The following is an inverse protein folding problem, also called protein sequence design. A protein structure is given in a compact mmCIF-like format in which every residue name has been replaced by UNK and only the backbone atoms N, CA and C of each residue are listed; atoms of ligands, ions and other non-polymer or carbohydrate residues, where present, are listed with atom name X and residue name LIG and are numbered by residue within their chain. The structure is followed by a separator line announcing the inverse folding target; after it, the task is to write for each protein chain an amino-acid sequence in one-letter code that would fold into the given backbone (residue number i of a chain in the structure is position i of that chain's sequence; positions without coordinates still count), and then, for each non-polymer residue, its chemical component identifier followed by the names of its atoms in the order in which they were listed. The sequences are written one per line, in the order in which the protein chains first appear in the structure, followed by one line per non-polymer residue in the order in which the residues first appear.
data_IF_994620514651
#
_entry.id   IF_994620514651
#
_cell.length_a   1.000
_cell.length_b   1.000
_cell.length_c   1.000
_cell.angle_alpha   90.00
_cell.angle_beta   90.00
_cell.angle_gamma   90.00
#
_symmetry.space_group_name_H-M   'P 1'
#
loop_
_entity.id
_entity.type
_entity.pdbx_description
1 polymer ?
#
# COMPACT_ATOMS: atom_id res chain seq x y z
N UNK A 1 -16.67 -52.19 -1.48
CA UNK A 1 -15.99 -51.06 -1.85
C UNK A 1 -17.59 -50.27 -1.49
N UNK A 2 -17.65 -48.58 -0.70
CA UNK A 2 -19.06 -48.24 -0.91
C UNK A 2 -18.55 -47.19 -1.24
N UNK A 3 -19.05 -46.92 -2.51
CA UNK A 3 -19.10 -45.78 -3.35
C UNK A 3 -20.20 -44.51 -2.15
N UNK A 4 -19.02 -43.66 -2.20
CA UNK A 4 -19.51 -42.44 -1.82
C UNK A 4 -20.29 -41.20 -2.32
N UNK A 5 -22.52 -41.82 -1.98
CA UNK A 5 -22.99 -41.62 -2.67
C UNK A 5 -23.37 -39.82 -2.80
N UNK A 6 -22.34 -39.19 -2.07
CA UNK A 6 -22.42 -37.47 -2.53
C UNK A 6 -21.48 -37.16 -3.40
N UNK A 7 -20.29 -37.61 -3.51
CA UNK A 7 -19.67 -37.54 -4.91
C UNK A 7 -20.23 -37.83 -6.41
N UNK A 8 -21.39 -38.68 -5.99
CA UNK A 8 -21.97 -38.45 -7.78
C UNK A 8 -22.90 -38.64 -7.90
N UNK A 9 -23.32 -37.76 -6.50
CA UNK A 9 -25.06 -36.53 -7.01
C UNK A 9 -24.00 -35.20 -7.32
N UNK A 10 -22.92 -34.93 -7.13
CA UNK A 10 -22.37 -33.71 -7.04
C UNK A 10 -21.69 -33.53 -8.93
N UNK A 11 -21.37 -35.26 -8.96
CA UNK A 11 -21.03 -34.84 -10.75
C UNK A 11 -21.86 -35.15 -11.21
N UNK A 12 -23.03 -35.88 -11.31
CA UNK A 12 -24.53 -35.81 -11.78
C UNK A 12 -25.22 -34.71 -11.97
N UNK A 13 -25.02 -33.36 -10.78
CA UNK A 13 -25.48 -31.89 -11.05
C UNK A 13 -24.61 -31.15 -11.74
N UNK A 14 -23.18 -30.83 -11.57
CA UNK A 14 -22.45 -30.90 -12.73
C UNK A 14 -22.43 -30.95 -14.19
N UNK A 15 -22.80 -32.21 -14.44
CA UNK A 15 -22.85 -33.35 -16.20
C UNK A 15 -24.09 -32.10 -16.42
N UNK A 16 -25.40 -32.62 -15.47
CA UNK A 16 -26.39 -32.18 -16.10
C UNK A 16 -26.64 -30.26 -16.26
N UNK A 17 -25.81 -29.11 -15.70
CA UNK A 17 -25.84 -28.24 -15.58
C UNK A 17 -24.67 -27.77 -16.76
N UNK A 18 -23.70 -28.75 -16.86
CA UNK A 18 -22.78 -28.36 -18.38
C UNK A 18 -23.93 -28.92 -19.53
N UNK A 19 -24.59 -29.93 -19.67
CA UNK A 19 -25.67 -30.34 -20.32
C UNK A 19 -26.17 -28.95 -21.17
N UNK A 20 -26.84 -28.18 -19.89
CA UNK A 20 -28.19 -27.22 -19.95
C UNK A 20 -27.03 -25.86 -20.78
N UNK A 21 -25.87 -25.63 -20.45
CA UNK A 21 -24.80 -24.81 -20.87
C UNK A 21 -24.83 -24.92 -22.44
N UNK A 22 -24.56 -26.05 -22.77
CA UNK A 22 -23.81 -26.18 -24.24
C UNK A 22 -25.49 -26.54 -25.14
N UNK A 23 -26.72 -26.77 -24.34
CA UNK A 23 -27.87 -27.00 -25.24
C UNK A 23 -28.28 -25.17 -25.67
N UNK A 24 -27.97 -24.47 -24.46
CA UNK A 24 -27.91 -22.99 -24.48
C UNK A 24 -27.51 -22.36 -26.03
N UNK A 25 -26.51 -23.25 -25.95
CA UNK A 25 -25.36 -22.28 -26.89
C UNK A 25 -25.54 -22.83 -28.11
N UNK A 26 -26.22 -23.87 -28.23
CA UNK A 26 -26.41 -24.76 -29.68
C UNK A 26 -27.26 -23.79 -30.33
N UNK A 27 -28.50 -23.75 -29.38
CA UNK A 27 -29.81 -22.77 -29.74
C UNK A 27 -29.27 -21.50 -29.93
N UNK A 28 -28.77 -20.78 -29.26
CA UNK A 28 -28.05 -19.29 -29.79
C UNK A 28 -27.39 -19.49 -31.08
N UNK A 29 -26.49 -20.45 -30.74
CA UNK A 29 -25.53 -20.71 -32.15
C UNK A 29 -27.24 -20.92 -34.10
N UNK A 30 -27.81 -21.77 -33.63
CA UNK A 30 -28.76 -21.96 -34.36
C UNK A 30 -29.41 -20.69 -34.71
N UNK A 31 -29.50 -19.51 -33.90
CA UNK A 31 -29.89 -18.82 -34.19
C UNK A 31 -28.80 -17.53 -35.03
N UNK A 32 -27.61 -17.84 -35.28
CA UNK A 32 -26.49 -17.33 -36.04
C UNK A 32 -27.16 -17.04 -37.74
N UNK A 33 -27.31 -15.71 -37.45
CA UNK A 33 -27.30 -15.69 -39.25
C UNK A 33 -25.77 -15.75 -40.22
N UNK A 34 -25.76 -16.33 -41.09
CA UNK A 34 -23.79 -16.35 -41.27
C UNK A 34 -23.76 -15.63 -42.78
N UNK A 35 -22.93 -15.08 -43.09
CA UNK A 35 -22.64 -14.21 -44.11
C UNK A 35 -22.83 -15.57 -45.50
N UNK A 36 -22.89 -15.05 -46.79
CA UNK A 36 -22.30 -16.01 -47.47
C UNK A 36 -20.91 -16.05 -47.42
N UNK A 37 -20.47 -14.89 -47.59
CA UNK A 37 -18.73 -14.83 -47.35
C UNK A 37 -17.88 -15.11 -46.05
N UNK A 38 -19.10 -16.09 -45.33
CA UNK A 38 -18.19 -16.85 -44.42
C UNK A 38 -16.69 -17.02 -44.06
N UNK A 39 -16.40 -17.94 -45.06
CA UNK A 39 -14.83 -18.47 -45.28
C UNK A 39 -14.07 -17.50 -45.45
N UNK A 40 -14.21 -16.10 -46.30
CA UNK A 40 -13.24 -15.34 -46.20
C UNK A 40 -13.16 -14.70 -44.82
N UNK A 41 -14.05 -14.13 -44.00
CA UNK A 41 -14.41 -13.98 -42.78
C UNK A 41 -13.48 -14.85 -41.68
N UNK A 42 -13.56 -15.90 -41.82
CA UNK A 42 -13.34 -16.72 -41.03
C UNK A 42 -11.77 -16.91 -40.70
N UNK A 43 -10.69 -16.76 -42.35
CA UNK A 43 -9.60 -16.73 -42.87
C UNK A 43 -9.41 -15.15 -42.26
N UNK A 44 -10.00 -13.99 -42.65
CA UNK A 44 -9.92 -12.68 -41.99
C UNK A 44 -9.36 -12.54 -40.68
N UNK A 45 -10.50 -13.71 -39.88
CA UNK A 45 -10.39 -13.41 -38.44
C UNK A 45 -9.25 -14.54 -37.79
N UNK A 46 -9.07 -15.41 -38.62
CA UNK A 46 -7.62 -16.29 -38.15
C UNK A 46 -6.47 -15.34 -38.35
N UNK A 47 -6.29 -14.44 -39.28
CA UNK A 47 -5.06 -12.92 -39.27
C UNK A 47 -5.01 -11.66 -37.78
N UNK A 48 -6.69 -12.13 -37.83
CA UNK A 48 -7.02 -11.08 -36.25
C UNK A 48 -6.46 -11.52 -35.07
N UNK A 49 -6.65 -12.53 -34.93
CA UNK A 49 -6.17 -13.56 -34.00
C UNK A 49 -4.70 -13.73 -33.74
N UNK A 50 -4.09 -13.64 -34.87
CA UNK A 50 -2.71 -13.49 -34.73
C UNK A 50 -2.13 -12.43 -34.37
N UNK A 51 -2.46 -11.05 -34.49
CA UNK A 51 -1.79 -9.78 -33.73
C UNK A 51 -2.49 -9.65 -32.33
N UNK A 52 -3.29 -10.57 -31.84
CA UNK A 52 -3.36 -10.93 -29.93
C UNK A 52 -2.18 -11.12 -29.56
N UNK A 53 -2.01 -10.07 -28.34
CA UNK A 53 -0.81 -10.79 -27.03
C UNK A 53 -0.93 -12.15 -27.03
N UNK A 54 0.31 -12.84 -26.90
CA UNK A 54 0.42 -14.03 -26.17
C UNK A 54 0.43 -14.00 -25.24
N UNK A 55 0.20 -13.09 -24.56
CA UNK A 55 0.10 -13.15 -22.69
C UNK A 55 -1.95 -13.70 -22.86
N UNK A 56 -2.51 -13.49 -23.89
CA UNK A 56 -3.86 -13.80 -23.36
C UNK A 56 -4.38 -15.07 -24.12
N UNK A 57 -4.61 -15.80 -22.91
CA UNK A 57 -5.43 -17.33 -23.31
C UNK A 57 -6.31 -17.43 -24.01
N UNK A 58 -6.60 -16.60 -24.45
CA UNK A 58 -8.19 -16.19 -25.80
C UNK A 58 -7.69 -16.48 -27.13
N UNK A 59 -5.92 -16.02 -26.99
CA UNK A 59 -5.39 -16.33 -28.45
C UNK A 59 -5.54 -18.10 -29.43
N UNK A 60 -5.27 -18.62 -28.32
CA UNK A 60 -5.15 -20.09 -28.58
C UNK A 60 -6.05 -20.80 -28.94
N UNK A 61 -7.48 -20.45 -27.98
CA UNK A 61 -9.19 -20.71 -28.40
C UNK A 61 -9.42 -20.44 -29.08
N UNK A 62 -9.17 -18.81 -30.01
CA UNK A 62 -9.75 -18.82 -31.34
C UNK A 62 -8.98 -18.93 -32.40
N UNK A 63 -7.99 -19.27 -32.47
CA UNK A 63 -7.46 -19.98 -33.40
C UNK A 63 -7.97 -21.63 -33.78
N UNK A 64 -7.68 -22.04 -32.31
CA UNK A 64 -8.50 -23.75 -32.51
C UNK A 64 -10.32 -23.66 -33.22
N UNK A 65 -10.39 -22.44 -32.32
CA UNK A 65 -12.18 -22.61 -33.29
C UNK A 65 -12.14 -22.17 -34.19
N UNK A 66 -11.56 -21.31 -34.81
CA UNK A 66 -11.39 -21.07 -36.11
C UNK A 66 -10.83 -22.06 -37.15
N UNK A 67 -10.61 -22.63 -36.62
CA UNK A 67 -9.57 -23.69 -37.69
C UNK A 67 -10.52 -25.02 -37.49
N UNK A 68 -11.70 -25.40 -36.80
CA UNK A 68 -12.81 -26.25 -36.46
C UNK A 68 -13.54 -25.57 -37.49
N UNK A 69 -14.13 -24.78 -37.52
CA UNK A 69 -14.73 -23.65 -38.14
C UNK A 69 -14.77 -23.90 -39.98
N UNK A 70 -13.59 -23.38 -40.21
CA UNK A 70 -12.94 -23.47 -41.22
C UNK A 70 -13.07 -25.48 -42.17
N UNK A 71 -12.65 -25.78 -41.26
CA UNK A 71 -12.45 -27.38 -41.39
C UNK A 71 -14.17 -28.15 -41.97
N UNK A 72 -15.02 -27.76 -40.83
CA UNK A 72 -16.64 -27.88 -40.78
C UNK A 72 -17.33 -27.44 -41.90
N UNK A 73 -17.23 -26.16 -42.29
CA UNK A 73 -17.15 -25.88 -43.45
C UNK A 73 -17.38 -26.19 -44.65
N UNK A 74 -16.02 -26.63 -44.99
CA UNK A 74 -15.56 -27.62 -46.26
C UNK A 74 -16.71 -28.76 -46.26
N UNK A 75 -17.19 -29.39 -45.28
CA UNK A 75 -17.93 -30.17 -44.68
C UNK A 75 -19.22 -30.21 -44.96
N UNK A 76 -19.60 -28.98 -45.19
CA UNK A 76 -21.10 -28.73 -45.14
C UNK A 76 -21.95 -28.37 -44.00
N UNK A 77 -21.20 -28.92 -42.67
CA UNK A 77 -21.98 -28.95 -41.31
C UNK A 77 -21.84 -27.40 -40.95
N UNK A 78 -22.91 -26.84 -41.10
CA UNK A 78 -22.95 -25.43 -40.84
C UNK A 78 -23.36 -24.99 -39.70
N UNK A 79 -24.10 -26.52 -38.86
CA UNK A 79 -24.32 -26.21 -37.61
C UNK A 79 -22.93 -26.23 -36.63
N UNK A 80 -22.09 -26.66 -37.04
CA UNK A 80 -20.83 -26.91 -35.54
C UNK A 80 -19.52 -25.45 -36.52
N UNK A 81 -20.32 -25.14 -37.72
CA UNK A 81 -19.77 -23.57 -37.89
C UNK A 81 -19.88 -23.01 -37.30
N UNK A 82 -21.57 -22.77 -37.36
CA UNK A 82 -21.94 -21.51 -36.51
C UNK A 82 -21.91 -21.77 -34.94
N UNK A 83 -21.47 -22.75 -34.52
CA UNK A 83 -21.06 -23.36 -32.95
C UNK A 83 -20.05 -22.37 -32.55
N UNK A 84 -19.05 -22.79 -33.75
CA UNK A 84 -17.12 -22.63 -33.21
C UNK A 84 -17.25 -21.00 -33.71
N UNK A 85 -18.37 -19.96 -34.79
CA UNK A 85 -18.28 -18.83 -34.91
C UNK A 85 -18.87 -18.07 -33.50
N UNK A 86 -19.59 -18.80 -33.76
CA UNK A 86 -20.50 -17.81 -31.98
C UNK A 86 -19.11 -17.82 -30.49
N UNK A 87 -18.98 -19.08 -30.49
CA UNK A 87 -17.71 -18.91 -29.34
C UNK A 87 -16.27 -18.06 -29.94
N UNK A 88 -16.12 -18.21 -31.02
CA UNK A 88 -14.87 -17.34 -31.66
C UNK A 88 -15.16 -16.01 -31.37
N UNK A 89 -16.52 -15.82 -31.42
CA UNK A 89 -17.06 -14.29 -31.05
C UNK A 89 -16.86 -13.76 -29.33
N UNK A 90 -17.69 -14.56 -29.11
CA UNK A 90 -17.41 -14.43 -27.72
C UNK A 90 -15.87 -14.42 -26.88
N UNK A 91 -15.08 -14.97 -27.41
CA UNK A 91 -13.49 -15.08 -27.28
C UNK A 91 -13.00 -13.46 -27.79
N UNK A 92 -13.18 -13.15 -28.69
CA UNK A 92 -12.54 -12.13 -28.66
C UNK A 92 -13.42 -10.74 -28.50
N UNK A 93 -14.60 -10.77 -28.13
CA UNK A 93 -14.98 -9.51 -26.83
C UNK A 93 -14.25 -9.93 -25.88
N UNK A 94 -14.07 -11.18 -25.09
CA UNK A 94 -13.49 -11.28 -23.70
C UNK A 94 -11.77 -11.02 -24.00
N UNK A 95 -11.15 -11.13 -25.02
CA UNK A 95 -9.81 -10.76 -25.11
C UNK A 95 -9.36 -9.29 -25.64
N UNK A 96 -10.40 -8.59 -25.94
CA UNK A 96 -10.68 -7.53 -26.01
C UNK A 96 -10.88 -6.56 -24.45
N UNK A 97 -11.77 -7.20 -23.87
CA UNK A 97 -11.72 -6.49 -22.11
C UNK A 97 -10.37 -7.06 -21.39
N UNK A 98 -9.85 -8.41 -21.75
CA UNK A 98 -8.81 -8.68 -21.10
C UNK A 98 -7.63 -7.73 -21.64
N UNK A 99 -7.39 -7.26 -22.53
CA UNK A 99 -6.48 -6.63 -23.36
C UNK A 99 -6.39 -4.87 -22.42
N UNK A 100 -7.62 -4.30 -22.77
CA UNK A 100 -8.01 -3.01 -22.24
C UNK A 100 -7.74 -3.23 -20.59
N UNK A 101 -7.78 -4.57 -19.28
CA UNK A 101 -7.17 -5.04 -18.44
C UNK A 101 -5.66 -4.48 -17.91
N UNK A 102 -5.39 -5.53 -18.97
CA UNK A 102 -4.29 -5.25 -18.69
C UNK A 102 -3.10 -4.22 -19.15
N UNK A 103 -3.76 -3.39 -20.18
CA UNK A 103 -3.37 -2.12 -20.58
C UNK A 103 -3.27 -1.34 -19.05
N UNK A 104 -4.45 -1.40 -18.63
CA UNK A 104 -4.98 -0.30 -17.69
C UNK A 104 -4.24 -0.59 -16.15
N UNK A 105 -3.94 -1.99 -16.12
CA UNK A 105 -3.07 -2.79 -14.89
C UNK A 105 -1.60 -1.81 -14.75
N UNK A 106 -0.89 -1.86 -16.64
CA UNK A 106 0.03 -1.68 -16.94
C UNK A 106 0.42 -0.12 -16.54
N UNK A 107 -0.91 0.74 -17.07
CA UNK A 107 -0.65 2.30 -16.98
C UNK A 107 -0.26 2.71 -14.95
N UNK A 108 -1.47 1.76 -14.45
CA UNK A 108 -1.46 2.33 -13.12
C UNK A 108 -0.19 1.74 -12.54
N UNK A 109 0.67 0.43 -12.59
CA UNK A 109 2.16 -0.05 -12.26
C UNK A 109 3.14 0.90 -12.71
N UNK A 110 2.97 1.43 -13.74
CA UNK A 110 3.60 2.47 -14.00
C UNK A 110 3.84 3.69 -13.24
N UNK A 111 2.68 4.03 -12.82
CA UNK A 111 2.79 5.35 -12.06
C UNK A 111 2.86 5.10 -10.75
N UNK A 112 2.16 3.94 -10.10
CA UNK A 112 3.23 4.01 -8.77
C UNK A 112 4.68 3.60 -8.50
N UNK A 113 4.91 3.14 -9.55
CA UNK A 113 6.50 3.33 -9.72
C UNK A 113 7.22 4.40 -9.42
N UNK A 114 6.45 5.63 -10.88
CA UNK A 114 7.13 6.85 -10.80
C UNK A 114 6.69 7.29 -9.31
N UNK A 115 5.65 7.47 -8.59
CA UNK A 115 5.44 7.54 -7.27
C UNK A 115 6.42 7.31 -6.15
N UNK A 116 7.00 6.04 -6.07
CA UNK A 116 7.74 5.51 -5.35
C UNK A 116 9.23 6.18 -6.02
N UNK A 117 9.52 6.23 -7.03
CA UNK A 117 10.71 6.72 -6.89
C UNK A 117 10.92 8.38 -6.95
N UNK A 118 9.55 9.18 -7.06
CA UNK A 118 9.80 10.23 -7.24
C UNK A 118 9.98 10.42 -5.04
N UNK A 119 9.19 9.68 -4.24
CA UNK A 119 8.87 9.65 -3.06
C UNK A 119 10.08 9.26 -2.05
N UNK A 120 11.02 8.43 -2.83
CA UNK A 120 12.57 7.91 -2.57
C UNK A 120 13.86 9.17 -2.83
N UNK A 121 13.62 9.57 -4.28
CA UNK A 121 14.67 10.59 -4.55
C UNK A 121 13.65 11.73 -4.15
N UNK A 122 13.03 12.34 -3.90
CA UNK A 122 12.72 13.71 -3.67
C UNK A 122 12.04 14.43 -1.98
N UNK A 123 11.46 13.19 -1.69
CA UNK A 123 10.53 13.25 -0.34
C UNK A 123 11.36 13.18 0.86
N UNK A 124 11.67 11.70 0.79
CA UNK A 124 12.71 11.16 1.76
C UNK A 124 13.62 12.09 2.10
N UNK A 125 14.78 12.37 1.24
CA UNK A 125 15.90 13.02 1.96
C UNK A 125 15.19 14.83 2.34
N UNK A 126 14.56 15.06 2.01
CA UNK A 126 14.09 16.26 2.47
C UNK A 126 13.49 16.14 3.62
N UNK A 127 12.65 15.29 3.85
CA UNK A 127 12.32 14.38 5.59
C UNK A 127 13.53 14.14 6.50
N UNK A 128 14.52 13.61 6.05
CA UNK A 128 15.77 13.36 6.85
C UNK A 128 16.57 14.99 7.17
N UNK A 129 16.37 15.28 6.29
CA UNK A 129 16.84 17.10 6.02
C UNK A 129 16.14 17.22 7.23
N UNK A 130 14.76 17.24 7.34
CA UNK A 130 14.22 18.26 8.40
C UNK A 130 14.16 17.37 9.45
N UNK A 131 14.27 16.17 10.17
CA UNK A 131 14.52 16.13 11.05
C UNK A 131 15.70 15.91 11.85
N UNK A 132 16.65 16.17 10.54
CA UNK A 132 18.16 16.80 11.35
C UNK A 132 18.29 18.04 11.69
N UNK A 133 17.14 18.96 10.81
CA UNK A 133 17.69 20.36 11.49
C UNK A 133 16.77 20.29 12.56
N UNK A 134 15.45 19.64 12.89
CA UNK A 134 14.76 19.58 14.02
C UNK A 134 15.74 19.02 15.61
N UNK A 135 16.21 18.21 15.01
CA UNK A 135 17.61 17.39 16.30
C UNK A 135 18.45 18.77 16.34
N UNK A 136 18.91 18.86 15.35
CA UNK A 136 20.07 19.90 15.82
C UNK A 136 19.31 21.85 16.20
N UNK A 137 18.24 22.03 16.25
CA UNK A 137 17.52 22.92 16.81
C UNK A 137 17.40 22.58 18.26
N UNK A 138 16.67 21.40 18.50
CA UNK A 138 16.57 20.51 20.00
C UNK A 138 17.69 20.56 20.74
N UNK A 139 19.11 20.80 20.19
CA UNK A 139 20.04 20.47 21.33
C UNK A 139 20.55 21.72 21.48
N UNK A 140 20.84 22.75 20.48
CA UNK A 140 21.23 24.07 20.49
C UNK A 140 20.11 24.61 21.82
N UNK A 141 18.74 24.76 21.57
CA UNK A 141 17.83 25.38 22.80
C UNK A 141 18.51 24.43 24.48
N UNK A 142 18.66 23.09 23.98
CA UNK A 142 18.75 22.41 25.29
C UNK A 142 20.37 22.59 25.85
N UNK A 143 20.89 23.27 25.49
CA UNK A 143 22.54 23.87 25.63
C UNK A 143 22.19 25.43 26.56
N UNK A 144 21.65 25.94 25.33
CA UNK A 144 21.04 27.71 26.13
C UNK A 144 20.38 27.59 27.11
N UNK A 145 19.48 26.96 27.50
CA UNK A 145 18.43 26.60 28.65
C UNK A 145 19.26 26.11 29.49
N UNK A 146 20.04 25.05 29.30
CA UNK A 146 20.89 24.72 30.44
C UNK A 146 21.67 25.77 31.24
N UNK A 147 22.74 26.55 30.63
CA UNK A 147 23.22 27.27 30.69
C UNK A 147 22.93 28.31 31.49
N UNK A 148 22.10 29.09 30.95
CA UNK A 148 21.75 30.27 31.63
C UNK A 148 21.28 30.16 32.69
N UNK A 149 20.07 28.94 33.07
CA UNK A 149 19.64 28.81 34.07
C UNK A 149 20.59 28.41 35.34
N UNK A 150 21.78 27.20 35.08
CA UNK A 150 22.08 26.78 36.07
C UNK A 150 23.12 28.02 36.51
N UNK A 151 23.64 28.71 36.16
CA UNK A 151 24.08 30.19 36.59
C UNK A 151 23.45 31.17 37.47
N UNK A 152 22.05 31.25 36.86
CA UNK A 152 20.96 32.10 37.81
C UNK A 152 20.94 31.51 39.34
N UNK A 153 20.37 30.21 39.06
CA UNK A 153 20.63 29.45 39.91
C UNK A 153 21.10 29.28 41.19
N UNK A 154 22.75 29.29 41.01
CA UNK A 154 23.79 28.95 41.28
C UNK A 154 24.08 30.35 42.21
N UNK A 155 24.20 31.28 41.53
CA UNK A 155 24.11 32.98 41.97
C UNK A 155 23.00 33.24 43.09
N UNK A 156 21.44 32.66 42.84
CA UNK A 156 20.48 32.31 43.91
C UNK A 156 20.88 32.03 45.06
N UNK A 157 21.26 30.69 44.86
CA UNK A 157 21.87 29.86 46.15
C UNK A 157 22.93 30.30 46.40
N UNK A 158 24.22 31.15 46.29
CA UNK A 158 25.21 31.76 46.90
C UNK A 158 24.25 32.95 47.52
N UNK A 159 23.48 33.89 46.89
CA UNK A 159 23.45 35.10 47.26
C UNK A 159 22.43 35.04 48.71
N UNK A 160 21.10 33.81 49.02
CA UNK A 160 21.10 33.24 49.94
C UNK A 160 21.44 32.28 50.90
N UNK A 161 22.90 31.21 50.53
CA UNK A 161 23.53 30.75 51.33
C UNK A 161 24.52 32.30 52.10
N UNK A 162 24.90 33.31 51.42
CA UNK A 162 25.47 34.56 52.38
C UNK A 162 24.58 35.00 52.58
N UNK A 163 23.43 35.44 52.67
CA UNK A 163 22.57 36.03 53.51
C UNK A 163 22.11 35.63 54.60
N UNK A 164 21.70 33.92 54.91
CA UNK A 164 21.26 33.11 55.73
C UNK A 164 22.07 32.30 56.66
N UNK A 165 23.82 32.75 56.37
CA UNK A 165 25.23 31.59 56.22
C UNK A 165 24.80 30.83 57.95
N UNK A 166 24.43 31.77 58.47
CA UNK A 166 24.89 31.52 60.48
C UNK A 166 23.39 30.68 61.15
N UNK A 167 22.39 31.13 60.13
CA UNK A 167 21.06 30.95 61.04
C UNK A 167 19.95 30.54 60.57
N UNK A 168 19.82 29.66 59.77
CA UNK A 168 18.83 28.53 59.33
C UNK A 168 19.56 26.86 59.33
N UNK A 169 19.08 26.19 59.00
CA UNK A 169 19.57 24.54 58.84
C UNK A 169 19.28 24.81 57.03
N UNK A 170 20.18 23.84 56.79
CA UNK A 170 20.15 23.46 54.90
C UNK A 170 18.66 23.33 54.58
N UNK A 171 18.31 22.60 55.33
CA UNK A 171 16.70 22.18 54.95
C UNK A 171 15.79 23.56 55.09
N UNK A 172 15.94 24.49 55.76
CA UNK A 172 15.54 25.59 55.81
C UNK A 172 15.74 26.42 54.60
N UNK A 173 16.82 26.34 54.44
CA UNK A 173 17.71 27.46 53.52
C UNK A 173 16.97 26.92 51.88
N UNK A 174 16.81 25.65 51.77
CA UNK A 174 16.41 25.12 50.53
C UNK A 174 14.58 25.24 50.41
N UNK A 175 13.89 25.33 51.66
CA UNK A 175 12.83 25.89 51.59
C UNK A 175 12.93 27.27 51.49
N UNK A 176 13.82 27.76 51.54
CA UNK A 176 13.44 29.75 51.13
C UNK A 176 13.93 29.78 49.89
N UNK A 177 14.68 28.85 49.13
CA UNK A 177 14.93 29.26 48.11
C UNK A 177 14.12 28.61 46.97
N UNK A 178 13.41 27.23 47.23
CA UNK A 178 11.84 27.07 46.80
C UNK A 178 10.74 27.91 46.87
N UNK A 179 10.29 28.43 48.04
CA UNK A 179 9.56 29.18 47.95
C UNK A 179 10.17 30.42 47.13
N UNK A 180 10.67 31.59 47.21
CA UNK A 180 11.33 32.18 46.42
C UNK A 180 11.16 31.51 44.53
N UNK A 181 11.73 31.02 44.45
CA UNK A 181 11.72 30.53 42.88
C UNK A 181 9.95 30.29 42.50
N UNK A 182 9.47 30.06 43.54
CA UNK A 182 8.09 29.66 43.34
C UNK A 182 7.04 30.81 43.27
N UNK A 183 7.66 31.79 43.36
CA UNK A 183 7.19 33.30 43.64
C UNK A 183 7.28 34.10 42.12
N UNK A 184 8.84 34.00 41.66
CA UNK A 184 9.39 34.42 41.15
C UNK A 184 10.04 33.92 39.19
N UNK A 185 9.37 32.67 39.73
CA UNK A 185 9.84 31.63 38.27
C UNK A 185 9.29 30.15 38.63
N UNK A 186 8.11 30.38 38.60
CA UNK A 186 7.03 29.17 38.54
C UNK A 186 7.30 27.93 37.64
N UNK A 187 7.49 28.18 36.58
CA UNK A 187 7.95 26.89 35.58
C UNK A 187 9.40 25.95 36.08
N UNK A 188 9.83 26.78 37.02
CA UNK A 188 11.31 25.84 37.18
C UNK A 188 11.34 25.32 39.12
N UNK A 189 9.42 25.26 39.50
CA UNK A 189 9.67 24.72 40.42
C UNK A 189 10.08 23.47 41.15
N UNK A 190 10.62 22.84 40.24
CA UNK A 190 11.09 21.48 40.47
C UNK A 190 12.93 21.19 40.52
N UNK A 191 13.29 22.49 40.50
CA UNK A 191 14.91 22.59 40.71
C UNK A 191 15.21 22.19 42.11
N UNK A 192 14.29 22.37 43.16
CA UNK A 192 14.50 22.43 44.14
C UNK A 192 15.76 20.89 44.74
N UNK A 193 15.48 19.91 43.87
CA UNK A 193 16.53 18.65 43.91
C UNK A 193 17.50 18.60 43.53
N UNK A 194 17.81 19.83 42.61
CA UNK A 194 19.13 19.86 42.01
C UNK A 194 19.96 21.11 43.03
N UNK A 195 18.78 21.70 43.23
CA UNK A 195 19.42 23.18 44.74
C UNK A 195 20.01 22.76 45.80
N UNK A 196 19.07 21.36 46.49
CA UNK A 196 19.98 20.51 47.63
C UNK A 196 21.05 20.06 47.70
N UNK A 197 20.93 19.28 46.38
CA UNK A 197 22.53 18.76 45.76
C UNK A 197 23.60 19.42 45.68
N UNK A 198 23.63 20.89 44.79
CA UNK A 198 24.46 22.27 44.90
C UNK A 198 24.64 22.62 46.89
N UNK A 199 24.09 22.58 47.24
CA UNK A 199 23.97 23.17 48.94
C UNK A 199 25.20 21.92 49.72
N UNK A 200 25.05 21.01 49.51
CA UNK A 200 25.51 20.06 49.67
C UNK A 200 27.22 19.66 49.32
N UNK A 201 27.22 19.77 48.30
CA UNK A 201 28.54 19.68 47.26
C UNK A 201 29.58 21.01 47.76
N UNK A 202 28.82 22.12 47.76
CA UNK A 202 29.75 23.22 48.12
C UNK A 202 30.69 23.73 49.59
N UNK A 203 29.87 22.87 50.58
CA UNK A 203 30.66 22.88 52.07
C UNK A 203 31.58 22.02 51.93
N UNK A 204 31.65 21.07 51.11
CA UNK A 204 32.81 19.66 50.85
C UNK A 204 34.18 20.44 50.31
N UNK A 205 33.92 21.55 49.65
CA UNK A 205 35.37 22.04 49.08
C UNK A 205 35.66 23.61 49.89
N UNK A 206 34.97 23.44 51.35
CA UNK A 206 35.49 24.24 51.67
C UNK A 206 36.90 23.89 53.23
#
# INVERSE_FOLDING_TARGET
MKYDKGKVEQQKSVIRQLSFEVQALQEEAGRLDLPDNIQDILMSWMKDAETLPDELKQKSLIKKHLGVALNYYRRGDMGTVRLSVLRVMKLFENANHDKWVLGTEKQFGHNADKLRKHHEEVTKPKHDLWLEMADKFRSEYRCEMSDHKHDSWLEIADKFSLKYRREISNSELAKKIEAYLHENDPENCNAVGTIRKLIGRNRKKK
#
